data_IF_734350864451
#
_entry.id   IF_734350864451
#
_cell.length_a   1.000
_cell.length_b   1.000
_cell.length_c   1.000
_cell.angle_alpha   90.00
_cell.angle_beta   90.00
_cell.angle_gamma   90.00
#
_symmetry.space_group_name_H-M   'P 1'
#
loop_
_entity.id
_entity.type
_entity.pdbx_description
1 polymer ?
#
# COMPACT_ATOMS: atom_id res chain seq x y z
N UNK A 1 28.82 15.05 31.10
CA UNK A 1 28.82 15.99 30.11
C UNK A 1 27.21 16.05 29.42
N UNK A 2 26.72 17.10 29.49
CA UNK A 2 25.08 17.45 29.28
C UNK A 2 25.20 17.61 27.72
N UNK A 3 24.50 17.01 27.07
CA UNK A 3 24.47 16.99 25.44
C UNK A 3 23.79 18.48 25.44
N UNK A 4 24.96 18.91 24.58
CA UNK A 4 24.46 20.50 23.57
C UNK A 4 23.26 19.83 22.39
N UNK A 5 22.01 20.05 23.27
CA UNK A 5 20.46 20.48 22.55
C UNK A 5 20.97 21.80 21.31
N UNK A 6 21.50 21.79 20.39
CA UNK A 6 21.36 22.36 19.68
C UNK A 6 19.91 23.00 19.27
N UNK A 7 19.47 24.41 18.74
CA UNK A 7 18.27 24.49 18.23
C UNK A 7 17.60 23.51 16.86
N UNK A 8 18.78 23.59 16.15
CA UNK A 8 18.71 22.69 14.81
C UNK A 8 18.44 21.09 15.17
N UNK A 9 18.82 20.85 15.95
CA UNK A 9 18.53 19.36 16.23
C UNK A 9 17.20 18.48 16.82
N UNK A 10 16.61 19.59 17.75
CA UNK A 10 15.17 19.17 18.04
C UNK A 10 14.46 19.70 16.88
N UNK A 11 14.12 20.62 16.03
CA UNK A 11 13.89 21.12 14.88
C UNK A 11 13.64 19.67 13.90
N UNK A 12 14.97 18.99 14.06
CA UNK A 12 14.87 18.02 13.29
C UNK A 12 14.00 16.65 13.63
N UNK A 13 13.83 16.71 15.24
CA UNK A 13 13.48 15.46 15.43
C UNK A 13 12.10 15.56 16.02
N UNK A 14 11.54 17.15 15.78
CA UNK A 14 10.05 17.39 16.05
C UNK A 14 9.78 17.38 14.23
N UNK A 15 10.38 17.80 13.13
CA UNK A 15 9.59 16.86 11.97
C UNK A 15 10.05 15.16 11.50
N UNK A 16 10.71 14.98 12.23
CA UNK A 16 11.12 13.52 12.34
C UNK A 16 9.53 12.71 12.82
N UNK A 17 9.45 13.01 13.94
CA UNK A 17 8.27 12.73 14.25
C UNK A 17 6.53 13.27 13.56
N UNK A 18 6.68 14.25 13.19
CA UNK A 18 5.75 14.76 11.77
C UNK A 18 5.65 14.05 11.20
N UNK A 19 6.76 13.62 10.23
CA UNK A 19 6.68 11.89 9.15
C UNK A 19 5.86 11.17 9.31
N UNK A 20 6.35 10.49 10.45
CA UNK A 20 6.10 9.55 11.33
C UNK A 20 4.51 9.52 11.29
N UNK A 21 3.94 10.18 11.88
CA UNK A 21 2.43 10.98 12.17
C UNK A 21 1.56 10.68 10.86
N UNK A 22 2.15 11.69 9.64
CA UNK A 22 1.51 11.88 8.68
C UNK A 22 2.08 10.80 7.88
N UNK A 23 2.98 9.72 7.83
CA UNK A 23 2.90 7.73 7.19
C UNK A 23 1.80 7.59 7.96
N UNK A 24 1.99 7.35 9.10
CA UNK A 24 0.60 6.85 9.70
C UNK A 24 -0.87 7.04 9.11
N UNK A 25 -1.11 8.24 8.69
CA UNK A 25 -2.72 8.69 8.33
C UNK A 25 -2.47 8.50 6.85
N UNK A 26 -1.32 8.63 6.08
CA UNK A 26 -1.46 7.80 4.68
C UNK A 26 -1.56 6.70 4.51
N UNK A 27 -1.17 5.60 5.50
CA UNK A 27 -1.61 4.20 5.51
C UNK A 27 -3.22 3.80 5.78
N UNK A 28 -3.67 4.81 6.86
CA UNK A 28 -5.17 4.77 7.07
C UNK A 28 -6.00 5.06 5.47
N UNK A 29 -5.16 5.99 4.90
CA UNK A 29 -6.08 6.86 3.37
C UNK A 29 -5.73 5.73 2.84
N UNK A 30 -4.92 5.00 2.55
CA UNK A 30 -4.22 4.25 1.62
C UNK A 30 -5.23 3.08 1.55
N UNK A 31 -5.73 2.67 2.66
CA UNK A 31 -6.57 1.19 2.21
C UNK A 31 -8.38 1.89 3.07
N UNK A 32 -8.31 2.91 2.91
CA UNK A 32 -9.41 3.14 3.45
C UNK A 32 -10.73 2.69 2.86
N UNK A 33 -10.59 3.11 1.28
CA UNK A 33 -11.33 2.62 -0.19
C UNK A 33 -12.62 1.07 0.48
N UNK A 34 -11.42 0.16 0.88
CA UNK A 34 -11.61 -1.35 0.95
C UNK A 34 -12.63 -1.41 2.45
N UNK A 35 -12.49 0.05 3.38
CA UNK A 35 -12.73 -0.05 4.46
C UNK A 35 -14.39 0.32 4.47
N UNK A 36 -14.55 1.84 3.90
CA UNK A 36 -15.74 2.54 3.90
C UNK A 36 -16.32 2.18 2.23
N UNK A 37 -16.19 0.91 1.28
CA UNK A 37 -16.72 0.51 0.11
C UNK A 37 -18.21 -0.04 0.59
N UNK A 38 -18.25 -0.96 1.52
CA UNK A 38 -19.61 -1.37 1.45
C UNK A 38 -20.75 -0.19 1.68
N UNK A 39 -20.07 0.74 2.60
CA UNK A 39 -21.28 1.97 3.43
C UNK A 39 -21.13 2.62 1.69
N UNK A 40 -20.17 2.93 1.36
CA UNK A 40 -20.44 3.85 -0.38
C UNK A 40 -21.54 2.63 -1.20
N UNK A 41 -21.09 1.75 -1.73
CA UNK A 41 -22.24 0.87 -2.09
C UNK A 41 -23.34 1.01 -1.77
N UNK A 42 -23.99 0.20 -0.61
CA UNK A 42 -25.10 0.73 0.02
C UNK A 42 -25.99 2.16 -0.08
N UNK A 43 -25.01 3.19 0.44
CA UNK A 43 -25.45 4.38 0.16
C UNK A 43 -26.27 4.94 -1.62
N UNK A 44 -24.81 4.16 -2.37
CA UNK A 44 -24.92 4.48 -4.31
C UNK A 44 -25.79 3.68 -4.63
N UNK A 45 -26.34 2.64 -3.92
CA UNK A 45 -26.60 1.46 -4.90
C UNK A 45 -26.13 1.16 -6.08
N UNK A 46 -24.57 0.77 -5.65
CA UNK A 46 -24.09 0.50 -6.46
C UNK A 46 -23.70 -1.53 -6.81
N UNK A 47 -23.30 -1.97 -7.94
CA UNK A 47 -23.06 -3.26 -8.41
C UNK A 47 -21.63 -3.22 -8.23
N UNK A 48 -20.99 -4.34 -7.43
CA UNK A 48 -19.41 -4.41 -7.39
C UNK A 48 -18.65 -3.67 -8.69
N UNK A 49 -19.16 -4.29 -10.10
CA UNK A 49 -18.15 -3.43 -10.91
C UNK A 49 -18.09 -1.90 -10.71
N UNK A 50 -19.12 -1.19 -10.69
CA UNK A 50 -19.03 -0.19 -10.13
C UNK A 50 -18.49 0.51 -9.53
N UNK A 51 -18.69 -0.92 -7.70
CA UNK A 51 -17.40 -0.28 -6.93
C UNK A 51 -16.23 -0.31 -7.39
N UNK A 52 -15.84 -1.81 -8.18
CA UNK A 52 -14.64 -1.17 -8.39
C UNK A 52 -13.82 -0.27 -9.40
N UNK A 53 -14.75 0.60 -10.00
CA UNK A 53 -14.18 1.64 -10.68
C UNK A 53 -13.97 2.53 -9.98
N UNK A 54 -14.26 2.48 -8.23
CA UNK A 54 -13.52 3.70 -7.47
C UNK A 54 -11.79 3.28 -7.22
N UNK A 55 -11.24 2.14 -6.86
CA UNK A 55 -10.30 1.65 -7.13
C UNK A 55 -9.64 2.27 -8.30
N UNK A 56 -9.86 2.08 -9.62
CA UNK A 56 -9.28 2.70 -10.64
C UNK A 56 -8.95 4.03 -10.38
N UNK A 57 -10.10 4.58 -9.78
CA UNK A 57 -10.30 6.03 -9.60
C UNK A 57 -8.59 6.35 -8.73
N UNK A 58 -8.58 5.80 -7.90
CA UNK A 58 -7.64 5.87 -6.35
C UNK A 58 -6.34 5.24 -7.41
N UNK A 59 -6.16 4.52 -7.93
CA UNK A 59 -4.95 4.30 -7.99
C UNK A 59 -4.33 4.65 -9.23
N UNK A 60 -5.15 5.34 -10.38
CA UNK A 60 -4.90 6.10 -11.55
C UNK A 60 -4.48 7.65 -10.69
N UNK A 61 -5.20 8.33 -9.87
CA UNK A 61 -4.51 8.93 -9.22
C UNK A 61 -3.02 9.03 -8.40
N UNK A 62 -2.82 7.59 -7.19
CA UNK A 62 -1.45 8.09 -7.24
C UNK A 62 -0.55 7.68 -8.10
N UNK A 63 -1.02 7.09 -9.66
CA UNK A 63 -0.37 7.05 -10.49
C UNK A 63 0.35 8.42 -11.00
N UNK A 64 -0.21 9.34 -11.09
CA UNK A 64 -0.46 10.62 -11.30
C UNK A 64 -0.01 11.46 -10.05
N UNK A 65 0.06 11.78 -9.55
CA UNK A 65 0.39 12.29 -7.81
C UNK A 65 2.12 11.68 -7.90
N UNK A 66 2.45 10.55 -8.27
CA UNK A 66 3.93 9.68 -8.19
C UNK A 66 4.86 10.36 -8.87
N UNK A 67 4.36 10.35 -10.44
CA UNK A 67 4.75 11.00 -11.65
C UNK A 67 5.13 12.32 -11.83
N UNK A 68 4.25 12.78 -10.49
CA UNK A 68 4.28 15.22 -10.59
C UNK A 68 5.18 14.84 -9.35
N UNK A 69 6.08 13.47 -8.43
CA UNK A 69 6.50 14.14 -7.45
C UNK A 69 7.88 15.02 -7.54
N UNK A 70 8.34 14.44 -8.64
CA UNK A 70 9.57 15.41 -8.52
C UNK A 70 9.37 16.24 -9.30
N UNK A 71 8.77 17.08 -10.41
CA UNK A 71 8.61 17.95 -10.59
C UNK A 71 8.21 19.26 -9.29
N UNK A 72 7.37 18.44 -8.59
CA UNK A 72 6.98 19.39 -7.56
C UNK A 72 7.53 19.74 -6.51
N UNK A 73 8.15 18.72 -6.13
CA UNK A 73 9.52 18.97 -5.21
C UNK A 73 10.75 19.28 -5.53
N UNK A 74 11.02 19.76 -7.10
CA UNK A 74 11.77 20.85 -7.44
C UNK A 74 11.19 22.06 -7.49
N UNK A 75 10.33 22.29 -7.34
CA UNK A 75 9.53 23.62 -7.48
C UNK A 75 9.19 23.60 -5.86
N UNK A 76 8.62 23.41 -5.56
CA UNK A 76 8.00 23.95 -3.81
C UNK A 76 8.94 22.81 -2.91
N UNK A 77 9.46 22.09 -2.61
CA UNK A 77 10.55 21.51 -1.82
C UNK A 77 9.86 20.21 -1.56
N UNK A 78 10.34 18.99 -0.79
CA UNK A 78 10.40 18.36 0.12
C UNK A 78 8.65 18.64 0.91
N UNK A 79 8.54 19.39 1.81
CA UNK A 79 7.61 19.81 2.70
C UNK A 79 6.02 20.32 1.69
N UNK A 80 6.80 21.36 0.83
CA UNK A 80 5.45 21.76 0.03
C UNK A 80 5.09 21.04 -0.34
N UNK A 81 5.32 19.84 -1.48
CA UNK A 81 4.78 18.29 -2.29
C UNK A 81 4.11 17.82 -0.81
N UNK A 82 4.47 17.34 0.43
CA UNK A 82 3.63 16.77 1.17
C UNK A 82 2.36 17.60 1.56
N UNK A 83 3.03 18.97 2.02
CA UNK A 83 1.25 19.89 2.23
C UNK A 83 0.05 19.84 0.65
N UNK A 84 0.65 19.72 -0.48
CA UNK A 84 0.02 20.00 -1.45
C UNK A 84 -0.91 18.70 -1.68
N UNK A 85 -0.06 17.34 -1.27
CA UNK A 85 -0.43 15.81 -1.01
C UNK A 85 -1.65 15.87 0.18
N UNK A 86 -1.46 16.46 1.22
CA UNK A 86 -2.40 16.10 2.36
C UNK A 86 -3.57 17.04 2.20
N UNK A 87 -3.51 18.17 1.31
CA UNK A 87 -4.83 19.13 1.25
C UNK A 87 -5.54 17.89 -0.52
N UNK A 88 -4.78 18.01 -1.12
CA UNK A 88 -5.16 16.69 -1.84
C UNK A 88 -6.29 15.73 -1.43
N UNK A 89 -5.81 15.01 -0.27
CA UNK A 89 -6.17 13.95 0.03
C UNK A 89 -7.53 14.38 1.12
N UNK A 90 -7.43 15.23 1.51
CA UNK A 90 -8.42 15.91 2.85
C UNK A 90 -9.65 16.24 1.26
N UNK A 91 -9.22 17.14 0.23
CA UNK A 91 -10.37 17.44 -0.38
C UNK A 91 -10.83 15.96 -0.69
N UNK A 92 -10.36 15.17 -1.08
CA UNK A 92 -11.04 14.08 -1.73
C UNK A 92 -11.84 13.16 -0.45
N UNK A 93 -11.33 13.06 0.50
CA UNK A 93 -12.27 12.04 1.64
C UNK A 93 -13.00 13.00 2.28
N UNK A 94 -13.10 14.42 2.21
CA UNK A 94 -14.67 15.44 2.40
C UNK A 94 -15.60 15.02 1.23
N UNK A 95 -15.04 14.75 -0.18
CA UNK A 95 -15.76 14.56 -1.17
C UNK A 95 -16.42 12.74 -1.73
N UNK A 96 -15.90 12.30 -0.51
CA UNK A 96 -16.67 10.83 -0.40
C UNK A 96 -18.03 10.74 0.39
N UNK A 97 -18.40 12.16 1.16
CA UNK A 97 -19.83 12.07 1.50
C UNK A 97 -20.90 12.31 0.21
N UNK A 98 -20.76 12.51 -0.64
CA UNK A 98 -21.29 12.91 -1.66
C UNK A 98 -22.23 11.86 -2.16
N UNK A 99 -23.90 12.03 -2.69
CA UNK A 99 -24.48 11.23 -3.38
C UNK A 99 -24.57 10.78 -4.54
N UNK A 100 -23.23 11.13 -5.31
CA UNK A 100 -23.15 11.33 -6.67
C UNK A 100 -22.20 10.06 -6.53
N UNK A 101 -22.38 9.18 -7.65
CA UNK A 101 -21.14 8.51 -8.00
C UNK A 101 -20.16 8.84 -8.29
N UNK A 102 -20.17 9.88 -9.44
CA UNK A 102 -19.01 10.49 -10.08
C UNK A 102 -18.32 11.50 -8.92
N UNK A 103 -18.81 11.76 -8.53
CA UNK A 103 -18.21 13.12 -7.42
C UNK A 103 -16.99 11.98 -6.65
N UNK A 104 -18.00 11.21 -5.78
CA UNK A 104 -16.90 10.45 -5.45
C UNK A 104 -15.89 9.18 -5.74
N UNK A 105 -15.85 8.90 -7.33
CA UNK A 105 -14.93 8.78 -8.11
C UNK A 105 -14.19 9.47 -8.43
N UNK A 106 -13.88 11.34 -8.75
CA UNK A 106 -13.31 12.08 -8.53
C UNK A 106 -12.57 12.22 -7.52
N UNK A 107 -13.69 12.17 -6.19
CA UNK A 107 -12.56 12.40 -4.83
C UNK A 107 -11.50 10.97 -4.85
N UNK A 108 -11.66 9.81 -5.39
CA UNK A 108 -10.93 8.64 -5.17
C UNK A 108 -9.71 8.74 -5.99
N UNK A 109 -9.73 9.89 -7.19
CA UNK A 109 -8.44 10.51 -7.82
C UNK A 109 -7.79 11.11 -7.17
N UNK A 110 -8.45 12.20 -6.37
CA UNK A 110 -7.66 13.52 -5.63
C UNK A 110 -7.50 12.75 -4.34
N UNK A 111 -7.90 11.56 -4.07
CA UNK A 111 -7.38 11.05 -2.67
C UNK A 111 -6.14 10.54 -3.12
N UNK A 112 -6.66 9.62 -4.26
CA UNK A 112 -5.34 8.52 -5.14
C UNK A 112 -3.57 10.11 -5.52
N UNK A 113 -3.75 11.08 -6.09
CA UNK A 113 -3.11 11.71 -6.34
C UNK A 113 -2.54 12.56 -5.37
N UNK A 114 -3.08 12.74 -3.69
CA UNK A 114 -2.49 12.87 -2.77
C UNK A 114 -1.75 11.55 -2.09
N UNK A 115 -1.87 10.80 -2.17
CA UNK A 115 -1.57 9.38 -1.35
C UNK A 115 0.08 9.17 -2.81
N UNK A 116 0.20 9.64 -3.45
CA UNK A 116 1.15 9.25 -4.84
C UNK A 116 2.13 10.01 -4.74
N UNK A 117 2.09 11.39 -4.26
CA UNK A 117 2.55 12.74 -4.13
C UNK A 117 3.44 12.79 -2.47
N UNK A 118 2.74 11.70 -1.71
CA UNK A 118 3.13 12.72 -0.45
C UNK A 118 3.38 11.02 0.09
N UNK A 119 3.76 9.91 -0.11
CA UNK A 119 4.73 8.62 0.40
C UNK A 119 6.09 8.97 -0.82
N UNK A 120 5.84 9.02 -1.60
CA UNK A 120 7.50 9.19 -2.26
C UNK A 120 7.75 10.53 -1.61
N UNK A 121 7.49 11.76 -0.91
CA UNK A 121 7.91 12.61 -0.51
C UNK A 121 8.15 12.74 0.61
N UNK A 122 7.86 11.84 1.87
CA UNK A 122 7.70 11.35 2.88
C UNK A 122 9.22 10.95 2.96
N UNK A 123 9.26 9.59 2.11
CA UNK A 123 10.32 8.54 2.33
C UNK A 123 11.58 9.14 1.72
N UNK A 124 11.69 10.25 0.41
CA UNK A 124 12.82 11.07 0.28
C UNK A 124 13.67 11.46 0.89
N UNK A 125 12.76 12.70 1.87
CA UNK A 125 12.62 13.31 3.47
C UNK A 125 13.21 12.25 4.43
N UNK A 126 12.71 11.53 4.60
CA UNK A 126 12.98 10.50 5.78
C UNK A 126 14.48 10.34 5.24
N UNK A 127 15.22 10.52 4.43
CA UNK A 127 16.20 9.59 3.46
C UNK A 127 17.06 10.90 4.22
N UNK A 128 17.20 11.91 3.44
CA UNK A 128 17.83 13.50 3.64
C UNK A 128 18.34 13.54 5.38
N UNK A 129 16.95 13.12 6.22
CA UNK A 129 17.04 13.59 7.35
C UNK A 129 18.04 12.46 8.38
N UNK A 130 18.17 11.09 7.43
CA UNK A 130 19.08 10.41 8.03
C UNK A 130 19.47 9.63 7.30
N UNK A 131 20.81 10.42 6.62
CA UNK A 131 21.65 9.69 5.84
C UNK A 131 22.95 8.32 6.36
N UNK A 132 22.60 8.88 7.61
CA UNK A 132 24.01 7.59 8.32
C UNK A 132 22.99 6.22 8.29
N UNK A 133 21.36 6.07 8.45
CA UNK A 133 20.82 5.32 9.00
C UNK A 133 19.45 4.71 8.27
N UNK A 134 19.49 4.75 6.87
CA UNK A 134 18.31 4.85 5.86
C UNK A 134 17.81 3.79 6.31
N UNK A 135 18.34 2.31 5.80
CA UNK A 135 17.40 1.77 5.98
C UNK A 135 16.27 1.60 7.29
N UNK A 136 17.25 1.64 8.26
CA UNK A 136 16.43 1.39 9.98
C UNK A 136 15.08 2.40 9.74
N UNK A 137 15.79 3.56 9.09
CA UNK A 137 14.86 4.67 9.25
C UNK A 137 13.55 4.71 8.54
N UNK A 138 13.29 4.32 7.14
CA UNK A 138 12.32 3.78 6.34
C UNK A 138 11.68 2.51 6.44
N UNK A 139 12.78 1.44 8.02
CA UNK A 139 12.04 0.71 7.90
C UNK A 139 11.02 0.56 9.10
N UNK A 140 11.48 2.12 9.94
CA UNK A 140 10.50 2.23 11.16
C UNK A 140 9.36 3.28 10.20
N UNK A 141 9.44 4.27 9.55
CA UNK A 141 8.61 4.86 8.68
C UNK A 141 7.10 3.85 8.13
N UNK A 142 7.98 2.66 7.62
CA UNK A 142 6.63 1.88 6.98
C UNK A 142 5.65 1.10 8.21
N UNK A 143 6.68 1.12 9.13
CA UNK A 143 5.46 0.61 10.25
C UNK A 143 4.48 1.38 11.05
N UNK A 144 4.66 2.88 10.99
CA UNK A 144 3.64 3.73 11.14
C UNK A 144 2.58 3.56 10.01
N UNK A 145 3.00 3.59 8.81
CA UNK A 145 2.13 2.92 7.80
C UNK A 145 1.31 1.74 7.98
N UNK A 146 1.80 0.80 8.14
CA UNK A 146 1.22 -0.31 8.93
C UNK A 146 0.32 0.05 9.91
N UNK A 147 0.21 0.77 11.13
CA UNK A 147 -0.23 0.87 11.92
C UNK A 147 -1.57 0.96 12.13
N UNK A 148 -1.53 2.67 10.53
CA UNK A 148 -2.67 3.03 9.89
C UNK A 148 -3.48 2.24 9.16
N UNK A 149 -2.85 1.37 8.65
CA UNK A 149 -3.30 -0.04 8.07
C UNK A 149 -4.57 -0.64 9.00
N UNK A 150 -4.01 -1.17 9.86
CA UNK A 150 -4.39 -1.90 11.22
C UNK A 150 -5.78 -1.21 11.87
N UNK A 151 -5.50 0.00 11.95
CA UNK A 151 -6.30 0.72 12.69
C UNK A 151 -7.77 1.24 12.01
N UNK A 152 -7.22 1.26 10.46
CA UNK A 152 -8.25 1.62 9.65
C UNK A 152 -9.41 1.19 9.65
N UNK A 153 -9.82 -0.04 9.77
CA UNK A 153 -11.06 -0.66 9.84
C UNK A 153 -11.65 -0.34 11.54
N UNK A 154 -11.29 -0.62 12.49
CA UNK A 154 -11.68 0.15 13.77
C UNK A 154 -12.64 1.39 13.73
N UNK A 155 -11.20 2.14 13.31
CA UNK A 155 -11.84 4.11 13.22
C UNK A 155 -12.61 4.05 12.63
N UNK A 156 -13.13 3.30 11.04
CA UNK A 156 -14.24 3.43 10.45
C UNK A 156 -15.73 2.80 11.14
N UNK A 157 -15.56 1.49 12.10
CA UNK A 157 -15.96 1.09 12.64
C UNK A 157 -16.87 1.74 14.20
N UNK A 158 -15.76 3.02 14.40
CA UNK A 158 -16.07 3.57 15.74
C UNK A 158 -17.09 4.67 15.43
N UNK A 159 -16.32 5.02 14.43
CA UNK A 159 -16.70 7.04 14.24
C UNK A 159 -17.84 6.71 13.47
N UNK A 160 -17.85 6.06 12.47
CA UNK A 160 -18.76 5.77 11.65
C UNK A 160 -20.25 4.66 11.63
N UNK A 161 -21.07 5.12 10.52
CA UNK A 161 -21.99 4.25 10.79
C UNK A 161 -22.60 3.31 9.73
N UNK A 162 -23.86 2.90 9.19
CA UNK A 162 -23.57 1.65 8.56
C UNK A 162 -24.15 2.36 7.64
N UNK A 163 -24.80 3.83 7.46
CA UNK A 163 -24.81 4.67 5.84
C UNK A 163 -24.19 5.97 6.02
N UNK A 164 -23.27 6.08 7.02
CA UNK A 164 -22.31 7.56 6.66
C UNK A 164 -21.20 7.40 7.61
N UNK A 165 -20.10 8.00 6.37
CA UNK A 165 -18.59 8.04 7.23
C UNK A 165 -18.66 9.60 6.94
N UNK A 166 -19.28 10.04 7.28
CA UNK A 166 -19.53 11.93 7.50
C UNK A 166 -18.48 12.00 8.89
N UNK A 167 -18.39 11.46 9.45
CA UNK A 167 -17.67 11.48 10.84
C UNK A 167 -16.67 11.24 10.93
N UNK A 168 -16.22 10.16 10.90
CA UNK A 168 -14.56 9.52 10.60
C UNK A 168 -13.81 10.91 9.33
N UNK A 169 -14.49 10.78 8.04
CA UNK A 169 -13.82 11.51 6.91
C UNK A 169 -13.56 12.92 7.50
N UNK A 170 -14.47 13.76 8.08
CA UNK A 170 -14.33 14.72 8.96
C UNK A 170 -13.13 14.80 9.88
N UNK A 171 -13.05 13.72 10.98
CA UNK A 171 -11.48 13.70 11.52
C UNK A 171 -10.74 13.21 10.83
N UNK A 172 -10.51 12.29 10.00
CA UNK A 172 -9.62 12.81 8.82
C UNK A 172 -9.07 13.69 8.18
N UNK A 173 -9.79 14.29 7.54
CA UNK A 173 -9.48 15.67 7.15
C UNK A 173 -8.80 16.74 7.91
N UNK A 174 -9.20 16.59 9.21
CA UNK A 174 -8.23 17.88 10.34
C UNK A 174 -7.62 17.34 11.08
N UNK A 175 -7.16 16.24 10.57
CA UNK A 175 -6.05 15.37 11.12
C UNK A 175 -5.12 15.66 9.82
N UNK A 176 -5.39 15.98 8.46
CA UNK A 176 -4.59 15.87 7.66
C UNK A 176 -4.74 17.44 7.20
N UNK A 177 -5.24 18.47 7.71
CA UNK A 177 -4.74 19.64 7.88
C UNK A 177 -4.00 20.14 8.44
N UNK A 178 -4.44 19.78 10.16
CA UNK A 178 -2.95 20.01 10.95
C UNK A 178 -1.33 19.51 11.13
N UNK A 179 -1.86 18.42 10.57
CA UNK A 179 -0.10 17.72 10.18
C UNK A 179 0.35 18.06 9.24
N UNK A 180 -0.58 18.02 7.68
CA UNK A 180 0.04 19.08 6.82
C UNK A 180 0.49 20.37 7.23
N UNK A 181 0.03 21.23 7.40
CA UNK A 181 0.40 22.61 8.18
C UNK A 181 1.89 22.37 8.93
N UNK A 182 1.66 21.34 10.16
CA UNK A 182 2.79 21.03 10.79
C UNK A 182 3.83 20.59 10.15
N UNK A 183 4.02 19.68 9.08
CA UNK A 183 5.09 19.74 8.14
C UNK A 183 5.52 20.83 7.75
N UNK A 184 4.46 21.31 6.45
CA UNK A 184 5.47 22.91 5.87
C UNK A 184 5.37 23.94 6.67
N UNK A 185 5.58 23.76 7.87
CA UNK A 185 5.79 24.68 9.01
C UNK A 185 7.66 24.42 9.16
N UNK A 186 7.52 23.25 9.78
CA UNK A 186 8.71 22.58 10.53
C UNK A 186 9.98 22.30 9.31
N UNK A 187 9.69 21.83 7.90
CA UNK A 187 9.92 21.86 6.65
C UNK A 187 10.22 23.20 6.74
N UNK A 188 10.03 24.39 6.25
CA UNK A 188 10.23 25.97 6.19
C UNK A 188 11.35 26.41 7.08
N UNK A 189 11.40 26.04 8.37
CA UNK A 189 12.16 26.52 9.29
C UNK A 189 13.71 25.36 9.24
N UNK A 190 13.25 24.49 8.09
CA UNK A 190 14.67 23.04 8.24
C UNK A 190 14.89 23.40 6.70
N UNK A 191 14.94 24.45 6.53
CA UNK A 191 15.16 24.12 4.43
C UNK A 191 16.75 24.27 4.65
N UNK A 192 17.20 22.90 4.50
CA UNK A 192 18.40 22.63 3.86
C UNK A 192 18.34 22.76 2.23
N UNK A 193 19.28 23.12 1.60
CA UNK A 193 20.02 23.15 0.55
C UNK A 193 19.38 21.16 -0.20
N UNK A 194 17.93 21.46 -0.97
CA UNK A 194 18.17 20.15 -1.56
C UNK A 194 18.72 20.01 -2.54
N UNK A 195 20.37 19.25 -2.63
CA UNK A 195 20.57 18.55 -3.48
C UNK A 195 20.21 17.88 -4.13
N UNK A 196 19.32 17.60 -5.19
CA UNK A 196 19.26 17.17 -6.29
C UNK A 196 20.91 16.64 -7.35
N UNK A 197 21.55 16.09 -6.67
CA UNK A 197 22.49 15.67 -7.34
C UNK A 197 22.51 14.11 -8.30
N UNK A 198 22.00 14.78 -9.31
CA UNK A 198 21.61 13.62 -10.53
C UNK A 198 23.34 13.18 -11.00
N UNK A 199 23.19 12.25 -9.34
CA UNK A 199 24.59 11.36 -10.00
C UNK A 199 24.33 10.29 -11.39
N UNK A 200 24.48 11.05 -12.70
CA UNK A 200 24.87 10.16 -13.85
C UNK A 200 25.23 9.26 -13.55
N UNK A 201 25.25 7.92 -13.90
CA UNK A 201 25.88 6.90 -13.66
C UNK A 201 26.40 7.05 -15.36
N UNK A 202 27.90 6.69 -15.46
CA UNK A 202 28.30 6.36 -16.31
C UNK A 202 27.59 4.88 -17.44
N UNK A 203 27.20 5.33 -18.35
CA UNK A 203 26.60 3.82 -19.41
C UNK A 203 25.68 3.00 -18.12
N UNK A 204 24.41 2.99 -18.56
CA UNK A 204 23.49 2.33 -17.60
C UNK A 204 22.89 1.18 -18.34
N UNK A 205 23.34 -0.10 -17.71
CA UNK A 205 22.98 -1.47 -18.57
C UNK A 205 21.20 -1.24 -19.06
N UNK A 206 20.63 -1.68 -20.12
CA UNK A 206 19.45 -1.82 -20.30
C UNK A 206 18.56 -2.24 -19.63
N UNK A 207 17.84 -2.34 -18.31
CA UNK A 207 17.41 -3.45 -17.77
C UNK A 207 16.47 -3.47 -18.57
N UNK A 208 15.70 -2.41 -18.90
CA UNK A 208 14.22 -2.69 -19.20
C UNK A 208 14.05 -3.63 -20.69
N UNK A 209 15.16 -4.12 -21.17
CA UNK A 209 15.51 -4.68 -22.60
C UNK A 209 15.29 -5.86 -22.10
N UNK A 210 15.67 -6.65 -21.25
CA UNK A 210 16.06 -7.83 -20.82
C UNK A 210 14.62 -8.53 -20.46
N UNK A 211 14.21 -9.72 -21.06
CA UNK A 211 12.75 -10.87 -20.09
C UNK A 211 13.26 -10.97 -19.00
N UNK A 212 14.09 -10.76 -18.55
CA UNK A 212 14.23 -11.23 -16.67
C UNK A 212 13.07 -10.08 -16.29
N UNK A 213 13.60 -8.69 -16.54
CA UNK A 213 13.16 -7.42 -15.58
C UNK A 213 11.69 -7.69 -15.69
N UNK A 214 10.74 -8.06 -16.98
CA UNK A 214 9.66 -7.67 -17.63
C UNK A 214 9.33 -8.68 -16.30
N UNK A 215 9.32 -10.12 -16.33
CA UNK A 215 9.00 -11.04 -16.06
C UNK A 215 8.95 -11.06 -14.11
N UNK A 216 10.25 -10.06 -13.52
CA UNK A 216 9.90 -9.61 -12.10
C UNK A 216 8.95 -8.77 -12.32
N UNK A 217 8.71 -7.97 -12.98
CA UNK A 217 7.61 -6.52 -13.27
C UNK A 217 6.26 -7.64 -13.15
N UNK A 218 5.90 -8.35 -13.96
CA UNK A 218 4.97 -8.94 -14.31
C UNK A 218 4.53 -9.66 -12.66
N UNK A 219 5.65 -10.54 -12.03
CA UNK A 219 5.82 -10.76 -10.69
C UNK A 219 4.46 -9.44 -9.84
N UNK A 220 5.34 -8.48 -10.11
CA UNK A 220 4.93 -7.27 -8.92
C UNK A 220 3.59 -6.92 -9.54
N UNK A 221 2.95 -6.99 -10.91
CA UNK A 221 1.78 -6.63 -11.05
C UNK A 221 0.53 -7.86 -10.82
N UNK A 222 1.27 -8.82 -10.76
CA UNK A 222 0.28 -9.74 -9.91
C UNK A 222 0.13 -10.15 -7.89
N UNK A 223 1.46 -10.37 -7.83
CA UNK A 223 1.34 -9.38 -6.21
C UNK A 223 0.73 -8.54 -5.43
N UNK A 224 0.94 -6.91 -6.31
CA UNK A 224 0.48 -6.23 -5.70
C UNK A 224 -1.21 -5.80 -6.29
N UNK A 225 -1.55 -6.42 -7.52
CA UNK A 225 -3.01 -6.90 -7.97
C UNK A 225 -3.61 -7.85 -6.44
N UNK A 226 -2.84 -9.02 -5.93
CA UNK A 226 -3.39 -9.60 -5.02
C UNK A 226 -3.78 -9.38 -3.33
N UNK A 227 -2.58 -8.10 -2.89
CA UNK A 227 -2.40 -7.43 -2.17
C UNK A 227 -3.37 -6.39 -1.64
N UNK A 228 -3.72 -5.75 -3.04
CA UNK A 228 -4.84 -4.54 -2.88
C UNK A 228 -6.01 -4.94 -2.82
N UNK A 229 -6.33 -6.29 -3.89
CA UNK A 229 -7.59 -7.08 -4.18
C UNK A 229 -7.77 -7.41 -2.77
N UNK A 230 -7.10 -8.41 -1.80
CA UNK A 230 -7.48 -8.62 -0.76
C UNK A 230 -7.38 -7.98 -0.02
N UNK A 231 -6.93 -6.79 0.72
CA UNK A 231 -7.53 -6.00 1.44
C UNK A 231 -8.46 -4.76 0.78
N UNK A 232 -8.94 -4.52 -0.28
CA UNK A 232 -10.10 -3.97 -1.11
C UNK A 232 -11.11 -4.46 -0.76
N UNK A 233 -11.19 -5.71 -0.99
CA UNK A 233 -12.68 -6.74 -1.08
C UNK A 233 -13.01 -7.69 0.42
N UNK A 234 -11.91 -7.84 1.04
CA UNK A 234 -12.09 -8.49 2.26
C UNK A 234 -13.20 -8.17 3.37
N UNK A 235 -13.46 -6.76 3.83
CA UNK A 235 -14.31 -6.06 4.09
C UNK A 235 -15.88 -6.38 4.33
N UNK A 236 -15.72 -5.75 1.99
CA UNK A 236 -17.33 -6.78 1.70
C UNK A 236 -17.96 -7.74 1.92
N UNK A 237 -16.32 -8.63 1.45
CA UNK A 237 -16.82 -10.13 1.68
C UNK A 237 -17.46 -10.34 3.43
N UNK A 238 -16.65 -10.46 4.17
CA UNK A 238 -16.91 -10.49 5.02
C UNK A 238 -18.45 -10.11 5.72
N UNK A 239 -18.70 -8.82 5.46
CA UNK A 239 -20.33 -8.50 5.43
C UNK A 239 -20.82 -9.11 4.80
N UNK A 240 -21.08 -9.27 3.86
CA UNK A 240 -21.77 -10.34 3.28
C UNK A 240 -22.25 -12.11 3.33
N UNK A 241 -21.58 -12.49 4.59
CA UNK A 241 -22.04 -13.76 5.38
C UNK A 241 -23.38 -14.12 5.90
N UNK A 242 -23.90 -14.84 5.89
CA UNK A 242 -25.01 -15.33 6.42
C UNK A 242 -25.04 -15.00 7.52
N UNK A 243 -24.43 -15.58 8.26
CA UNK A 243 -24.42 -15.83 10.26
C UNK A 243 -23.62 -14.26 10.54
N UNK A 244 -23.82 -13.65 10.54
CA UNK A 244 -23.61 -12.11 10.99
C UNK A 244 -23.64 -11.74 12.51
N UNK A 245 -23.98 -12.79 13.75
CA UNK A 245 -23.27 -12.23 15.18
C UNK A 245 -22.56 -11.44 15.75
N UNK A 246 -22.74 -10.30 15.79
CA UNK A 246 -22.32 -9.40 16.26
C UNK A 246 -20.92 -9.19 16.91
N UNK A 247 -20.15 -9.22 15.54
CA UNK A 247 -18.51 -8.87 15.26
C UNK A 247 -17.79 -7.82 15.56
N UNK A 248 -16.87 -8.38 17.05
CA UNK A 248 -16.40 -7.23 17.60
C UNK A 248 -15.31 -6.58 16.64
N UNK A 249 -15.24 -5.10 15.98
CA UNK A 249 -14.42 -4.49 14.88
C UNK A 249 -13.01 -4.82 15.10
N UNK A 250 -12.28 -5.27 16.58
CA UNK A 250 -11.03 -6.31 16.23
C UNK A 250 -10.90 -7.44 16.40
N UNK A 251 -11.71 -8.10 15.88
CA UNK A 251 -11.81 -9.88 15.39
C UNK A 251 -12.10 -9.34 13.62
N UNK A 252 -12.32 -8.83 12.87
CA UNK A 252 -12.71 -8.43 11.94
C UNK A 252 -11.72 -8.85 11.07
N UNK A 253 -11.87 -9.95 10.06
CA UNK A 253 -10.86 -10.54 9.23
C UNK A 253 -10.22 -9.42 8.04
N UNK A 254 -10.65 -8.01 8.14
CA UNK A 254 -9.52 -6.75 7.55
C UNK A 254 -8.44 -6.75 8.71
N UNK A 255 -8.60 -6.10 9.63
CA UNK A 255 -8.10 -6.17 10.91
C UNK A 255 -7.25 -6.91 11.21
N UNK A 256 -7.14 -8.38 11.06
CA UNK A 256 -6.76 -9.66 10.99
C UNK A 256 -5.41 -10.06 9.87
N UNK A 257 -6.08 -9.43 8.65
CA UNK A 257 -5.22 -9.43 7.45
C UNK A 257 -3.88 -8.16 7.70
N UNK A 258 -4.46 -7.21 7.84
CA UNK A 258 -3.32 -6.09 8.15
C UNK A 258 -2.28 -6.28 9.20
N UNK A 259 -2.89 -6.61 10.52
CA UNK A 259 -1.89 -7.29 11.33
C UNK A 259 -1.13 -8.38 11.04
N UNK A 260 -1.75 -9.51 10.80
CA UNK A 260 -0.58 -10.60 10.39
C UNK A 260 0.29 -10.12 9.31
N UNK A 261 -0.07 -9.41 8.37
CA UNK A 261 0.82 -8.48 7.73
C UNK A 261 2.30 -8.10 8.35
N UNK A 262 1.50 -7.05 9.17
CA UNK A 262 2.91 -6.28 9.47
C UNK A 262 3.77 -6.99 10.61
N UNK A 263 3.05 -8.02 11.31
CA UNK A 263 3.41 -8.90 11.80
C UNK A 263 4.74 -9.80 11.44
N UNK A 264 4.41 -10.44 9.99
CA UNK A 264 5.04 -11.22 9.21
C UNK A 264 6.44 -10.05 8.52
N UNK A 265 6.16 -8.63 8.21
CA UNK A 265 6.90 -8.18 8.15
C UNK A 265 8.32 -8.01 9.11
N UNK A 266 8.11 -8.03 10.36
CA UNK A 266 8.46 -8.09 11.47
C UNK A 266 9.41 -8.95 11.38
N UNK A 267 8.85 -9.92 11.33
CA UNK A 267 9.27 -11.90 10.76
C UNK A 267 10.63 -11.76 10.28
N UNK A 268 9.86 -11.13 9.04
CA UNK A 268 11.06 -11.16 7.18
C UNK A 268 12.62 -11.59 7.59
N UNK A 269 12.63 -10.26 8.47
CA UNK A 269 14.86 -9.96 8.42
C UNK A 269 15.21 -11.47 9.17
N UNK A 270 14.04 -12.29 10.35
CA UNK A 270 14.59 -13.40 11.20
C UNK A 270 14.85 -14.61 10.04
N UNK A 271 13.82 -14.90 9.36
CA UNK A 271 14.01 -15.80 8.30
C UNK A 271 14.49 -15.36 7.50
N UNK A 272 14.85 -14.61 6.53
CA UNK A 272 15.83 -14.28 5.53
C UNK A 272 17.44 -14.90 6.24
N UNK A 273 17.86 -15.12 7.59
CA UNK A 273 19.17 -15.44 8.01
C UNK A 273 19.16 -17.37 7.67
N UNK A 274 18.16 -17.89 7.34
CA UNK A 274 17.79 -19.09 7.22
C UNK A 274 17.59 -19.60 5.53
N UNK A 275 16.68 -18.51 5.33
CA UNK A 275 16.06 -19.06 3.67
C UNK A 275 16.33 -17.79 2.98
N UNK A 276 17.03 -18.71 1.73
CA UNK A 276 17.30 -17.90 0.74
C UNK A 276 16.08 -17.14 -0.30
N UNK A 277 15.98 -16.16 -1.35
CA UNK A 277 15.43 -15.03 -1.38
C UNK A 277 13.90 -16.10 -2.17
N UNK A 278 14.64 -17.31 -3.21
CA UNK A 278 13.53 -18.19 -3.79
C UNK A 278 12.78 -19.18 -2.72
N UNK A 279 13.48 -19.32 -1.66
CA UNK A 279 12.64 -20.35 -0.45
C UNK A 279 11.65 -19.70 0.16
N UNK A 280 12.22 -18.00 0.82
CA UNK A 280 11.32 -17.26 1.42
C UNK A 280 9.93 -16.65 0.42
N UNK A 281 10.37 -16.38 -0.95
CA UNK A 281 9.15 -16.22 -1.60
C UNK A 281 7.95 -17.43 -1.83
N UNK A 282 8.64 -18.76 -2.16
CA UNK A 282 7.86 -19.84 -2.56
C UNK A 282 7.16 -20.12 -1.12
N UNK A 283 7.84 -19.97 -0.14
CA UNK A 283 7.39 -20.53 1.56
C UNK A 283 5.87 -19.53 1.56
N UNK A 284 6.44 -18.36 1.13
CA UNK A 284 5.26 -16.79 1.37
C UNK A 284 4.00 -17.29 0.63
N UNK A 285 4.06 -17.32 -0.82
CA UNK A 285 3.17 -17.83 -1.97
C UNK A 285 2.09 -18.71 -1.43
N UNK A 286 3.05 -20.00 -0.80
CA UNK A 286 2.25 -21.22 -0.38
C UNK A 286 1.61 -21.01 1.14
N UNK A 287 2.22 -19.92 1.72
CA UNK A 287 1.64 -20.09 2.78
C UNK A 287 0.07 -18.86 2.55
N UNK A 288 0.36 -17.91 1.70
CA UNK A 288 -0.42 -16.83 1.70
C UNK A 288 -1.72 -18.38 0.84
N UNK A 289 -1.44 -19.06 0.00
CA UNK A 289 -2.35 -19.72 -1.14
C UNK A 289 -3.18 -20.36 0.19
N UNK A 290 -2.73 -20.94 1.03
CA UNK A 290 -3.38 -21.88 2.14
C UNK A 290 -4.20 -20.76 2.72
N UNK A 291 -3.96 -19.27 3.45
CA UNK A 291 -4.91 -18.40 3.74
C UNK A 291 -5.87 -18.27 3.09
N UNK A 292 -5.63 -17.53 1.42
CA UNK A 292 -6.65 -17.99 0.73
C UNK A 292 -7.55 -18.89 0.38
N UNK A 293 -7.34 -20.02 0.37
CA UNK A 293 -8.16 -20.78 0.56
C UNK A 293 -9.17 -21.27 1.83
N UNK A 294 -8.50 -21.22 2.95
CA UNK A 294 -9.20 -21.25 3.97
C UNK A 294 -10.44 -19.85 4.20
N UNK A 295 -9.91 -19.05 3.56
CA UNK A 295 -10.95 -17.25 3.00
C UNK A 295 -11.92 -17.55 2.60
N UNK A 296 -11.63 -18.31 1.73
CA UNK A 296 -12.72 -18.84 0.21
C UNK A 296 -13.75 -19.77 0.84
N UNK A 297 -13.28 -20.36 1.44
CA UNK A 297 -14.26 -21.79 2.10
C UNK A 297 -14.67 -21.74 3.38
N UNK A 298 -14.80 -20.53 3.91
CA UNK A 298 -14.55 -20.10 5.72
C UNK A 298 -16.09 -19.48 5.14
N UNK A 299 -17.48 -20.11 6.34
CA UNK A 299 -18.30 -20.05 6.48
C UNK A 299 -18.52 -18.75 7.69
N UNK A 300 -17.75 -18.37 8.48
CA UNK A 300 -17.72 -17.72 10.13
C UNK A 300 -16.57 -16.70 9.81
N UNK A 301 -17.00 -15.55 10.47
CA UNK A 301 -15.90 -14.39 10.61
C UNK A 301 -14.65 -14.93 11.31
N UNK A 302 -14.50 -16.06 12.74
CA UNK A 302 -13.14 -16.09 13.17
C UNK A 302 -12.46 -17.07 12.16
N UNK A 303 -13.37 -18.06 11.36
CA UNK A 303 -12.17 -18.70 9.93
C UNK A 303 -12.01 -17.81 9.07
N UNK A 304 -13.03 -16.73 8.79
CA UNK A 304 -12.05 -15.90 7.74
C UNK A 304 -10.89 -14.79 8.12
N UNK A 305 -11.27 -14.72 9.04
CA UNK A 305 -10.27 -14.00 10.04
C UNK A 305 -8.67 -15.08 10.57
N UNK A 306 -9.29 -16.40 10.41
CA UNK A 306 -8.30 -17.26 10.62
C UNK A 306 -7.01 -17.03 8.79
N UNK A 307 -8.34 -17.37 7.76
CA UNK A 307 -7.46 -17.49 6.26
C UNK A 307 -6.85 -15.91 6.14
N UNK A 308 -7.62 -14.67 6.78
CA UNK A 308 -7.11 -13.67 6.57
C UNK A 308 -5.57 -13.38 7.24
N UNK A 309 -5.46 -13.93 8.06
CA UNK A 309 -4.45 -14.11 9.46
C UNK A 309 -3.32 -14.47 8.30
N UNK A 310 -3.33 -15.64 8.12
CA UNK A 310 -2.21 -16.52 7.51
C UNK A 310 -2.11 -15.77 6.15
N UNK A 311 -3.35 -15.85 5.37
CA UNK A 311 -2.80 -15.01 4.11
C UNK A 311 -1.83 -13.49 3.92
N UNK A 312 -2.18 -12.59 4.93
CA UNK A 312 -1.61 -11.65 5.58
C UNK A 312 0.41 -11.78 5.30
N UNK A 313 0.20 -13.11 6.53
CA UNK A 313 1.31 -13.10 7.32
C UNK A 313 2.47 -13.52 5.91
N UNK A 314 1.76 -14.56 5.09
CA UNK A 314 2.30 -15.02 4.24
C UNK A 314 2.89 -14.42 2.56
N UNK A 315 2.18 -13.18 2.50
CA UNK A 315 2.09 -11.67 1.82
C UNK A 315 2.93 -10.96 1.82
N UNK A 316 3.43 -11.13 3.51
CA UNK A 316 3.91 -9.78 4.20
C UNK A 316 5.01 -9.09 3.11
N UNK A 317 5.91 -10.37 3.05
CA UNK A 317 7.73 -10.74 2.78
C UNK A 317 7.87 -10.65 1.41
N UNK A 318 6.86 -10.87 0.52
CA UNK A 318 6.73 -10.97 -0.75
C UNK A 318 7.29 -9.93 -1.54
N UNK A 319 7.00 -8.79 -1.51
CA UNK A 319 7.19 -7.52 -2.01
C UNK A 319 8.71 -7.39 -1.81
N UNK A 320 9.19 -6.71 -0.61
CA UNK A 320 10.26 -6.78 -0.19
C UNK A 320 11.65 -7.83 -0.94
N UNK A 321 10.89 -9.01 -0.78
CA UNK A 321 12.06 -10.02 -1.34
C UNK A 321 11.94 -10.24 -2.65
N UNK A 322 10.85 -9.60 -3.72
CA UNK A 322 10.92 -9.51 -5.14
C UNK A 322 11.85 -8.17 -5.84
N UNK A 323 11.63 -7.33 -4.99
CA UNK A 323 12.32 -5.89 -4.82
C UNK A 323 14.02 -6.37 -4.71
N UNK A 324 14.37 -7.27 -3.46
CA UNK A 324 15.79 -7.66 -3.40
C UNK A 324 16.53 -8.22 -4.60
N UNK A 325 15.44 -9.18 -4.53
CA UNK A 325 15.58 -10.20 -6.41
C UNK A 325 16.62 -9.13 -7.14
N UNK A 326 15.14 -7.98 -7.68
CA UNK A 326 15.11 -7.25 -8.95
C UNK A 326 17.17 -6.91 -8.80
N UNK A 327 17.05 -6.13 -7.42
CA UNK A 327 18.56 -5.35 -6.90
C UNK A 327 19.76 -6.36 -7.35
N UNK A 328 19.49 -7.58 -6.60
CA UNK A 328 20.78 -8.44 -6.40
C UNK A 328 21.05 -8.65 -8.39
N UNK A 329 19.76 -8.98 -8.98
CA UNK A 329 19.97 -9.29 -10.59
C UNK A 329 20.58 -7.90 -11.17
N UNK A 330 20.17 -6.96 -10.86
CA UNK A 330 20.86 -5.77 -11.97
C UNK A 330 21.64 -4.99 -11.59
N UNK A 331 22.06 -5.18 -10.08
CA UNK A 331 23.03 -4.20 -9.41
C UNK A 331 22.32 -3.26 -8.34
N UNK A 332 23.19 -2.50 -7.78
CA UNK A 332 22.25 -1.43 -6.22
C UNK A 332 21.81 -0.48 -7.11
N UNK A 333 22.27 0.01 -8.14
CA UNK A 333 21.78 1.37 -8.93
C UNK A 333 20.11 1.15 -9.20
N UNK A 334 19.85 -0.27 -9.99
CA UNK A 334 18.33 -0.69 -10.57
C UNK A 334 17.57 -0.09 -9.86
N UNK A 335 17.07 0.25 -8.57
CA UNK A 335 16.87 0.84 -7.54
C UNK A 335 16.10 2.39 -7.88
N UNK A 336 16.95 2.56 -8.84
CA UNK A 336 16.71 4.04 -9.61
C UNK A 336 15.72 4.28 -10.63
N UNK A 337 16.18 2.61 -11.49
CA UNK A 337 15.22 2.38 -12.65
C UNK A 337 14.32 1.88 -12.47
N UNK A 338 13.65 1.36 -11.20
CA UNK A 338 13.10 0.24 -10.78
C UNK A 338 11.11 1.13 -10.96
N UNK A 339 11.16 2.53 -11.53
CA UNK A 339 9.93 3.31 -12.06
C UNK A 339 8.43 2.24 -12.82
N UNK A 340 9.19 1.18 -13.69
CA UNK A 340 8.29 0.65 -14.42
C UNK A 340 7.83 -0.76 -13.41
N UNK A 341 8.42 -0.95 -12.49
CA UNK A 341 8.36 -2.03 -11.51
C UNK A 341 7.01 -1.49 -10.67
N UNK A 342 7.36 -0.16 -10.09
CA UNK A 342 5.90 0.42 -9.20
C UNK A 342 5.10 0.87 -10.13
N UNK A 343 4.64 1.07 -11.08
CA UNK A 343 3.79 1.40 -12.25
C UNK A 343 3.20 0.01 -12.73
N UNK A 344 3.80 -1.27 -12.89
CA UNK A 344 3.08 -2.14 -13.05
C UNK A 344 2.58 -3.11 -11.90
N UNK A 345 2.84 -2.51 -11.03
CA UNK A 345 2.01 -3.26 -9.25
C UNK A 345 1.39 -2.02 -9.01
N UNK A 346 1.50 -0.77 -9.18
CA UNK A 346 -0.29 0.03 -9.01
C UNK A 346 -1.06 -0.35 -10.48
N UNK A 347 -0.92 -0.39 -11.46
CA UNK A 347 -2.07 -0.89 -12.32
C UNK A 347 -2.46 -2.26 -11.96
N UNK A 348 -1.52 -3.41 -11.82
CA UNK A 348 -2.31 -4.42 -11.24
C UNK A 348 -3.00 -4.53 -9.76
N UNK A 349 -2.44 -3.48 -8.80
CA UNK A 349 -3.71 -3.47 -8.00
C UNK A 349 -5.29 -2.75 -8.12
N UNK A 350 -4.76 -1.52 -9.48
CA UNK A 350 -6.68 -1.07 -10.17
C UNK A 350 -6.96 -1.88 -10.81
N UNK A 351 -6.08 -3.13 -12.02
CA UNK A 351 -6.46 -4.22 -12.56
C UNK A 351 -7.69 -4.94 -11.80
N UNK A 352 -6.89 -5.70 -10.62
CA UNK A 352 -7.33 -7.06 -10.27
C UNK A 352 -8.13 -6.03 -8.96
N UNK A 353 -8.55 -5.57 -8.52
CA UNK A 353 -9.35 -5.06 -7.79
C UNK A 353 -10.47 -4.49 -8.41
N UNK A 354 -10.94 -4.31 -9.70
CA UNK A 354 -11.64 -3.47 -10.72
C UNK A 354 -11.84 -5.53 -11.14
N UNK A 355 -11.49 -5.66 -11.47
CA UNK A 355 -12.02 -7.21 -12.01
C UNK A 355 -12.48 -8.29 -10.72
N UNK A 356 -11.95 -8.20 -9.62
CA UNK A 356 -13.01 -8.80 -8.53
C UNK A 356 -14.06 -8.38 -8.51
N UNK A 357 -14.43 -7.11 -8.92
CA UNK A 357 -15.45 -6.79 -8.69
C UNK A 357 -16.86 -7.16 -9.88
N UNK A 358 -15.88 -7.15 -11.58
CA UNK A 358 -16.44 -7.08 -12.33
C UNK A 358 -17.11 -8.44 -12.26
N UNK A 359 -16.39 -9.70 -11.73
CA UNK A 359 -16.53 -11.25 -11.60
C UNK A 359 -18.27 -11.68 -10.99
N UNK A 360 -17.96 -10.48 -9.55
CA UNK A 360 -18.23 -10.51 -8.61
C UNK A 360 -20.01 -10.12 -9.08
N UNK A 361 -20.35 -8.67 -9.66
CA UNK A 361 -21.54 -8.80 -10.57
C UNK A 361 -21.91 -9.84 -12.22
N UNK A 362 -21.03 -10.20 -12.48
CA UNK A 362 -21.95 -11.22 -13.74
C UNK A 362 -21.94 -12.02 -12.93
N UNK A 363 -21.47 -12.84 -11.88
CA UNK A 363 -22.01 -14.20 -11.18
C UNK A 363 -23.15 -13.98 -9.73
N UNK A 364 -23.39 -12.84 -9.45
CA UNK A 364 -23.69 -12.76 -8.57
C UNK A 364 -23.57 -13.14 -6.99
N UNK A 365 -22.36 -13.26 -6.80
CA UNK A 365 -21.96 -13.70 -5.93
C UNK A 365 -20.08 -13.22 -5.57
N UNK A 366 -19.45 -12.28 -4.50
CA UNK A 366 -18.88 -11.45 -4.71
C UNK A 366 -17.46 -12.66 -4.21
N UNK A 367 -18.19 -14.56 -4.10
CA UNK A 367 -16.63 -15.27 -3.92
C UNK A 367 -16.16 -15.63 -5.46
N UNK A 368 -16.84 -15.24 -6.20
CA UNK A 368 -16.08 -15.98 -7.41
C UNK A 368 -15.91 -14.54 -7.83
N UNK A 369 -15.86 -13.45 -7.46
CA UNK A 369 -14.69 -12.46 -7.68
C UNK A 369 -13.23 -12.70 -7.02
N UNK A 370 -13.58 -12.69 -5.29
CA UNK A 370 -12.13 -13.30 -4.99
C UNK A 370 -11.80 -14.51 -5.00
N UNK A 371 -12.28 -15.65 -5.90
CA UNK A 371 -11.52 -16.85 -6.71
C UNK A 371 -9.96 -16.22 -7.81
N UNK A 372 -10.72 -15.05 -8.28
CA UNK A 372 -8.80 -14.04 -8.68
C UNK A 372 -7.39 -14.31 -8.36
N UNK A 373 -7.87 -14.26 -6.81
CA UNK A 373 -7.36 -13.98 -5.71
C UNK A 373 -6.24 -15.41 -4.98
N UNK A 374 -7.04 -16.87 -5.35
CA UNK A 374 -6.34 -17.99 -5.82
C UNK A 374 -5.84 -17.88 -6.94
N UNK A 375 -6.46 -17.80 -8.19
CA UNK A 375 -5.83 -17.60 -9.76
C UNK A 375 -4.40 -17.11 -9.46
N UNK A 376 -4.42 -15.82 -8.81
CA UNK A 376 -3.39 -15.14 -8.74
C UNK A 376 -2.05 -15.75 -8.16
N UNK A 377 -2.30 -16.21 -6.83
CA UNK A 377 -1.57 -16.89 -5.76
C UNK A 377 -1.02 -18.06 -6.92
N UNK A 378 -1.86 -18.88 -7.94
CA UNK A 378 -1.62 -20.48 -8.41
C UNK A 378 -0.44 -19.52 -9.53
N UNK A 379 -0.56 -18.54 -9.89
CA UNK A 379 0.37 -18.18 -11.39
C UNK A 379 1.57 -17.56 -10.31
N UNK A 380 1.65 -17.19 -9.38
CA UNK A 380 2.77 -16.85 -8.86
C UNK A 380 3.48 -17.66 -8.53
N UNK A 381 2.59 -18.61 -7.55
CA UNK A 381 4.21 -20.03 -7.58
C UNK A 381 4.57 -20.47 -9.29
N UNK A 382 3.57 -20.80 -10.07
CA UNK A 382 4.04 -21.13 -11.35
C UNK A 382 5.41 -19.99 -11.73
N UNK A 383 5.32 -18.94 -11.68
CA UNK A 383 6.22 -17.96 -12.57
C UNK A 383 7.37 -17.97 -11.28
N UNK A 384 7.12 -17.86 -10.04
CA UNK A 384 8.04 -18.41 -9.20
C UNK A 384 9.14 -19.49 -9.67
N UNK A 385 8.39 -20.65 -9.55
CA UNK A 385 9.40 -21.83 -9.76
C UNK A 385 9.90 -21.43 -11.30
N UNK A 386 9.15 -20.79 -12.54
CA UNK A 386 10.05 -20.71 -13.67
C UNK A 386 11.06 -19.82 -13.33
N UNK A 387 11.10 -18.93 -12.76
CA UNK A 387 12.67 -17.90 -12.25
C UNK A 387 13.55 -18.23 -11.96
N UNK A 388 13.11 -19.46 -11.16
CA UNK A 388 13.34 -20.24 -10.21
C UNK A 388 14.71 -20.97 -11.01
N UNK A 389 13.43 -22.07 -11.88
CA UNK A 389 14.80 -22.85 -12.79
C UNK A 389 15.71 -21.94 -13.39
N UNK A 390 14.80 -21.15 -14.08
CA UNK A 390 15.94 -19.96 -15.02
C UNK A 390 17.24 -19.56 -14.70
N UNK A 391 17.31 -19.06 -13.28
CA UNK A 391 18.49 -18.81 -12.46
C UNK A 391 19.51 -19.58 -12.14
N UNK A 392 19.20 -21.08 -12.44
CA UNK A 392 19.70 -22.04 -12.13
C UNK A 392 20.49 -22.69 -13.30
N UNK A 393 20.26 -22.37 -14.19
CA UNK A 393 20.46 -22.75 -16.17
C UNK A 393 21.62 -21.07 -16.17
N UNK A 394 21.51 -20.13 -15.91
CA UNK A 394 22.37 -19.04 -16.04
C UNK A 394 23.82 -18.93 -15.04
N UNK A 395 24.01 -20.06 -14.17
CA UNK A 395 25.52 -20.20 -12.96
C UNK A 395 25.72 -21.46 -13.55
N UNK A 396 25.13 -22.21 -14.59
CA UNK A 396 25.77 -23.48 -14.98
C UNK A 396 26.77 -23.11 -16.25
N UNK A 397 26.50 -22.09 -17.43
CA UNK A 397 27.19 -21.80 -18.36
C UNK A 397 28.11 -20.62 -18.26
#
# INVERSE_FOLDING_TARGET
MIPNHTPAAESDRFLKFLLHLGFLISGTLTVLIGQVLPILSARLLLDDTQAGYFFIAQFSGSLMGTFLTQPIVKRFGFGGAIVLGFLAMLVGVLGLNSDAWLVCAAAFVVTGFGIGLTLPSINMLTVELNPQNVTPALNFLNFFWGVGAIFCKPFIDFFGTPTSILQPTFILAILLFITGLAIGFASHRNRRKESFDQIESENPMPIWTTSTAWLIAVFNFVHVGFESGTGGWITTYAMRLPNQDGSVAWLSPTFAYFLFFVLGRFAAPVFARFLDENRMLLLGLLTTTLGVIILLWGDTLGVLALGASIAGFGTSSIFPTNMARFTKTFGATATRRATPLFICGTLGAALTTWLIGYISTNYNDLRFGMIVLLGSCLFLICLQVFLYARSRTTVST
#
